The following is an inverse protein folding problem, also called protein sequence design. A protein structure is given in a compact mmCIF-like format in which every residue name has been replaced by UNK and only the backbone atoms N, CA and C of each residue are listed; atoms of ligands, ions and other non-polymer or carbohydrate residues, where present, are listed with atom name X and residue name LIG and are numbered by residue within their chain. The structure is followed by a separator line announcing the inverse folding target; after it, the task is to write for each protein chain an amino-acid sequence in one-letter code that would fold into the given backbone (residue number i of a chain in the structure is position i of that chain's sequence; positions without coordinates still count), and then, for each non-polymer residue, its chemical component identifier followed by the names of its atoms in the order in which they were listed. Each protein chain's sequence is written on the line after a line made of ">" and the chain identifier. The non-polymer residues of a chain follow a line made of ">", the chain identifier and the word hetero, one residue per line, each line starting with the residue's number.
data_IF_729207861332
#
_entry.id   IF_729207861332
#
_cell.length_a   1.000
_cell.length_b   1.000
_cell.length_c   1.000
_cell.angle_alpha   90.00
_cell.angle_beta   90.00
_cell.angle_gamma   90.00
#
_symmetry.space_group_name_H-M   'P 1'
#
loop_
_entity.id
_entity.type
_entity.pdbx_description
1 polymer ?
#
# COMPACT_ATOMS: atom_id res chain seq x y z
N UNK A 1 -14.28 9.80 -19.00
CA UNK A 1 -13.78 9.24 -17.71
C UNK A 1 -13.20 7.80 -17.70
N UNK A 2 -12.11 8.56 -17.93
CA UNK A 2 -10.99 7.12 -18.27
C UNK A 2 -9.92 6.52 -16.81
N UNK A 3 -11.21 6.06 -15.75
CA UNK A 3 -10.73 5.26 -14.76
C UNK A 3 -10.30 4.02 -14.68
N UNK A 4 -8.94 3.62 -14.50
CA UNK A 4 -8.47 2.55 -14.98
C UNK A 4 -7.89 1.99 -13.53
N UNK A 5 -8.79 0.41 -13.13
CA UNK A 5 -8.12 -0.37 -12.16
C UNK A 5 -6.69 -1.01 -12.49
N UNK A 6 -5.81 -1.31 -11.12
CA UNK A 6 -4.63 -1.78 -11.90
C UNK A 6 -4.68 -2.85 -10.89
N UNK A 7 -3.41 -4.14 -11.15
CA UNK A 7 -3.84 -5.38 -10.64
C UNK A 7 -1.90 -5.54 -11.16
N UNK A 8 -1.18 -5.78 -9.52
CA UNK A 8 0.21 -6.02 -9.69
C UNK A 8 0.53 -7.37 -9.11
N UNK A 9 1.22 -8.01 -9.99
CA UNK A 9 1.58 -9.69 -8.80
C UNK A 9 3.07 -9.61 -7.57
N UNK A 10 3.55 -8.44 -7.96
CA UNK A 10 4.31 -7.90 -7.03
C UNK A 10 4.22 -6.91 -5.47
N UNK A 11 2.39 -7.05 -5.66
CA UNK A 11 1.74 -6.69 -4.28
C UNK A 11 0.62 -7.79 -4.17
N UNK A 12 0.33 -7.74 -2.88
CA UNK A 12 -0.67 -8.38 -2.10
C UNK A 12 -1.66 -8.61 -2.69
N UNK A 13 -2.27 -9.36 -3.32
CA UNK A 13 -3.82 -10.47 -3.94
C UNK A 13 -5.05 -8.95 -3.13
N UNK A 14 -5.57 -8.10 -4.10
CA UNK A 14 -6.69 -7.55 -3.47
C UNK A 14 -8.18 -8.40 -3.37
N UNK A 15 -8.06 -8.88 -1.72
CA UNK A 15 -9.71 -9.64 -1.26
C UNK A 15 -10.09 -8.86 -1.13
N UNK A 16 -11.25 -8.79 -2.33
CA UNK A 16 -12.37 -7.98 -1.99
C UNK A 16 -12.96 -7.23 -3.20
N UNK A 17 -14.27 -6.46 -2.77
CA UNK A 17 -14.44 -5.58 -4.08
C UNK A 17 -13.58 -4.13 -4.02
N UNK A 18 -12.15 -4.38 -4.27
CA UNK A 18 -11.69 -3.25 -4.20
C UNK A 18 -10.24 -3.51 -5.24
N UNK A 19 -9.50 -2.40 -5.93
CA UNK A 19 -8.37 -2.92 -6.70
C UNK A 19 -7.36 -2.15 -5.90
N UNK A 20 -6.03 -2.68 -6.49
CA UNK A 20 -4.58 -2.34 -5.64
C UNK A 20 -4.44 -0.88 -5.88
N UNK A 21 -5.06 -0.28 -7.04
CA UNK A 21 -5.14 1.01 -7.64
C UNK A 21 -5.84 1.46 -8.55
N UNK A 22 -6.36 2.59 -8.30
CA UNK A 22 -7.08 3.05 -9.67
C UNK A 22 -6.15 4.12 -10.18
N UNK A 23 -5.99 4.39 -11.37
CA UNK A 23 -5.78 5.76 -12.12
C UNK A 23 -6.55 6.74 -12.65
N UNK A 24 -6.80 8.14 -12.87
CA UNK A 24 -7.74 9.30 -12.72
C UNK A 24 -6.82 10.40 -13.10
N UNK A 25 -6.76 11.10 -14.09
CA UNK A 25 -6.91 12.34 -14.25
C UNK A 25 -5.28 12.38 -13.96
N UNK A 26 -4.47 11.76 -14.33
CA UNK A 26 -2.89 11.89 -14.11
C UNK A 26 -2.22 11.21 -12.95
N UNK A 27 -3.23 10.63 -12.32
CA UNK A 27 -2.90 10.66 -10.65
C UNK A 27 -3.41 8.84 -10.67
N UNK A 28 -2.45 8.19 -9.88
CA UNK A 28 -2.55 6.77 -9.15
C UNK A 28 -3.08 7.13 -7.44
N UNK A 29 -3.85 6.30 -7.59
CA UNK A 29 -4.87 5.97 -6.03
C UNK A 29 -4.77 4.75 -5.87
N UNK A 30 -3.47 4.49 -4.71
CA UNK A 30 -2.85 3.34 -4.76
C UNK A 30 -4.03 3.35 -3.42
N UNK A 31 -4.31 1.87 -2.66
CA UNK A 31 -5.40 1.32 -1.84
C UNK A 31 -4.23 0.92 -0.73
N UNK A 32 -4.76 1.06 0.67
CA UNK A 32 -3.87 0.97 1.98
C UNK A 32 -2.95 -0.89 1.76
N UNK A 33 -1.98 -0.71 1.98
CA UNK A 33 -1.18 -1.71 1.92
C UNK A 33 -0.46 -2.18 3.73
N UNK A 34 -0.97 -3.00 3.84
CA UNK A 34 -0.55 -4.03 4.49
C UNK A 34 0.83 -4.80 4.75
N UNK A 35 1.36 -5.20 5.58
CA UNK A 35 2.88 -5.67 5.49
C UNK A 35 2.98 -7.49 5.03
N UNK A 36 2.10 -7.69 4.01
CA UNK A 36 1.73 -9.17 3.68
C UNK A 36 3.10 -9.47 2.64
N UNK A 37 3.27 -10.68 3.20
CA UNK A 37 3.99 -11.76 1.86
C UNK A 37 3.21 -11.61 0.70
N UNK A 38 3.59 -11.56 -0.13
CA UNK A 38 2.74 -11.94 -1.82
C UNK A 38 2.40 -13.13 -2.28
N UNK A 39 3.47 -13.97 -1.51
CA UNK A 39 2.89 -15.58 -2.15
C UNK A 39 1.96 -15.85 -1.18
N UNK A 40 2.09 -15.72 0.20
CA UNK A 40 0.88 -16.53 0.67
C UNK A 40 -0.06 -15.83 1.94
N UNK A 41 0.59 -14.48 1.81
CA UNK A 41 -0.50 -13.45 2.55
C UNK A 41 -0.40 -13.29 3.73
N UNK A 42 0.61 -14.14 4.07
CA UNK A 42 0.92 -13.94 6.18
C UNK A 42 1.25 -12.81 5.65
N UNK A 43 1.39 -12.10 7.57
CA UNK A 43 2.28 -10.80 8.02
C UNK A 43 3.73 -11.09 8.32
N UNK A 44 4.10 -10.16 7.78
CA UNK A 44 6.12 -10.26 7.73
C UNK A 44 6.24 -9.03 9.01
N UNK A 45 7.01 -9.69 9.95
CA UNK A 45 7.34 -8.63 10.59
C UNK A 45 6.92 -8.56 12.35
N UNK A 46 7.27 -8.74 13.48
CA UNK A 46 6.65 -7.92 14.60
C UNK A 46 6.79 -6.89 15.09
N UNK A 47 7.19 -6.30 14.55
CA UNK A 47 7.87 -4.77 14.80
C UNK A 47 7.05 -3.85 13.84
N UNK A 48 6.93 -2.49 14.06
CA UNK A 48 6.10 -1.35 13.52
C UNK A 48 7.55 -1.54 12.30
N UNK A 49 8.70 -1.05 12.70
CA UNK A 49 9.67 -1.23 11.91
C UNK A 49 9.48 -2.12 10.61
N UNK A 50 9.83 -3.50 10.90
CA UNK A 50 9.61 -4.54 10.12
C UNK A 50 8.45 -4.30 8.95
N UNK A 51 7.13 -4.16 9.57
CA UNK A 51 6.19 -4.32 8.88
C UNK A 51 5.97 -2.79 7.79
N UNK A 52 6.69 -1.97 8.29
CA UNK A 52 6.84 -0.88 7.45
C UNK A 52 7.66 -1.04 6.45
N UNK A 53 9.31 -1.73 6.79
CA UNK A 53 9.94 -2.14 5.20
C UNK A 53 9.60 -2.97 4.00
N UNK A 54 8.23 -3.90 5.17
CA UNK A 54 7.26 -4.78 4.40
C UNK A 54 6.76 -4.19 3.00
N UNK A 55 5.53 -2.90 3.84
CA UNK A 55 5.49 -2.68 2.81
C UNK A 55 5.93 -1.75 2.08
N UNK A 56 6.72 -1.25 2.04
CA UNK A 56 7.61 -0.23 0.94
C UNK A 56 8.70 -1.21 0.27
N UNK A 57 8.98 -2.59 0.31
CA UNK A 57 9.34 -4.06 -0.48
C UNK A 57 7.90 -4.20 -1.63
N UNK A 58 6.80 -3.97 -0.81
CA UNK A 58 5.23 -4.36 -1.54
C UNK A 58 4.95 -2.98 -2.78
N UNK A 59 5.61 -1.69 -2.47
CA UNK A 59 5.35 -0.56 -3.37
C UNK A 59 5.34 0.62 -3.11
N UNK A 60 5.91 0.97 -1.65
CA UNK A 60 5.76 1.77 -0.79
C UNK A 60 6.75 3.09 -1.15
N UNK A 61 7.78 2.67 -1.74
CA UNK A 61 9.27 3.05 -1.43
C UNK A 61 9.31 4.52 -1.97
N UNK A 62 10.48 5.30 -1.06
CA UNK A 62 10.29 6.71 -1.40
C UNK A 62 12.00 7.02 -1.07
N UNK A 63 12.59 7.55 -1.97
CA UNK A 63 14.20 7.20 -2.19
C UNK A 63 14.83 8.85 -1.81
N UNK A 64 14.79 9.50 -3.07
CA UNK A 64 15.12 11.03 -3.02
C UNK A 64 13.87 11.55 -2.99
N UNK A 65 12.67 11.21 -3.54
CA UNK A 65 11.66 11.89 -3.48
C UNK A 65 10.71 12.21 -1.79
N UNK A 66 10.31 13.00 -1.38
CA UNK A 66 9.47 13.15 -0.64
C UNK A 66 8.31 13.61 -0.28
N UNK A 67 7.23 12.76 -0.31
CA UNK A 67 6.04 13.22 -0.65
C UNK A 67 5.44 13.84 0.66
N UNK A 68 4.33 14.68 0.69
CA UNK A 68 3.16 14.78 1.60
C UNK A 68 2.93 13.64 2.77
N UNK A 69 2.65 13.89 3.83
CA UNK A 69 2.21 12.93 4.34
C UNK A 69 1.58 12.96 5.91
N UNK A 70 0.77 12.09 6.16
CA UNK A 70 -0.16 12.63 7.74
C UNK A 70 -0.18 10.88 8.45
N UNK A 71 0.34 10.96 9.52
CA UNK A 71 0.58 9.95 10.10
C UNK A 71 -0.13 9.87 11.97
N UNK A 72 -1.00 9.12 12.09
CA UNK A 72 -2.22 8.99 13.02
C UNK A 72 -2.06 7.63 13.12
N UNK A 73 -2.58 7.71 14.59
CA UNK A 73 -3.04 6.41 15.55
C UNK A 73 -4.35 6.08 15.26
N UNK A 74 -4.69 4.78 15.28
CA UNK A 74 -6.49 4.48 14.89
C UNK A 74 -6.32 3.19 16.01
N UNK A 75 -7.31 3.07 15.80
CA UNK A 75 -7.99 1.83 17.43
C UNK A 75 -7.39 0.22 16.70
N UNK A 76 -7.76 -0.02 15.27
CA UNK A 76 -7.43 -0.84 14.85
C UNK A 76 -7.23 -0.77 13.19
N UNK A 77 -6.14 -1.91 13.13
CA UNK A 77 -5.66 -2.22 11.13
C UNK A 77 -6.11 -3.28 11.16
N UNK A 78 -6.56 -3.71 9.54
CA UNK A 78 -7.15 -4.57 9.25
C UNK A 78 -5.89 -5.72 9.23
N UNK A 79 -6.32 -7.29 9.37
CA UNK A 79 -5.41 -8.39 10.63
C UNK A 79 -4.75 -8.20 11.59
N UNK A 80 -5.27 -7.17 12.16
CA UNK A 80 -3.97 -6.46 13.35
C UNK A 80 -2.69 -6.41 13.08
N UNK A 81 -2.12 -5.67 12.38
CA UNK A 81 -0.78 -5.31 11.78
C UNK A 81 -0.80 -4.16 12.40
N UNK A 82 0.57 -3.31 12.57
CA UNK A 82 1.17 -2.32 13.38
C UNK A 82 0.98 -1.10 12.95
N UNK A 83 1.02 -0.97 10.88
CA UNK A 83 1.06 -0.04 9.92
C UNK A 83 0.29 -0.46 8.68
N UNK A 84 -0.28 0.67 8.49
CA UNK A 84 -1.07 0.38 6.65
C UNK A 84 -0.73 1.90 6.46
N UNK A 85 -0.49 2.07 5.09
CA UNK A 85 0.08 3.03 3.98
C UNK A 85 -0.36 2.72 3.03
N UNK A 86 -1.32 4.10 2.78
CA UNK A 86 -1.45 3.94 1.15
C UNK A 86 -1.04 5.53 0.54
N UNK A 87 -1.11 5.52 -0.52
CA UNK A 87 0.05 6.48 -1.64
C UNK A 87 -0.83 7.11 -2.45
N UNK A 88 -0.78 8.24 -2.86
CA UNK A 88 -1.33 9.18 -4.55
C UNK A 88 -0.04 9.15 -5.32
N UNK A 89 0.09 9.02 -6.00
CA UNK A 89 1.46 9.25 -6.63
C UNK A 89 1.16 9.99 -8.37
N UNK A 90 1.44 11.04 -8.81
CA UNK A 90 1.59 11.83 -10.17
C UNK A 90 2.14 10.57 -11.05
N UNK A 91 1.27 10.32 -12.46
CA UNK A 91 1.88 9.70 -13.62
C UNK A 91 2.41 10.68 -13.87
N UNK A 92 3.63 10.74 -14.78
CA UNK A 92 4.11 11.35 -15.80
C UNK A 92 5.07 10.38 -16.59
#
# INVERSE_FOLDING_TARGET
>A
MHDSASSNKKAPAAVGPYSQAVTANGFAYLSGMLPLDIENGSIIGTTDAEQTEQITRNGAYFSTHKPARSCVEVAAIPKGTLVEIEVIAKLV
#
